data_IF_604852708493
#
_entry.id   IF_604852708493
#
_cell.length_a   1.000
_cell.length_b   1.000
_cell.length_c   1.000
_cell.angle_alpha   90.00
_cell.angle_beta   90.00
_cell.angle_gamma   90.00
#
_symmetry.space_group_name_H-M   'P 1'
#
loop_
_entity.id
_entity.type
_entity.pdbx_description
1 polymer ?
#
# COMPACT_ATOMS: atom_id res chain seq x y z
N UNK A 1 -4.04 -7.14 -22.22
CA UNK A 1 -2.66 -6.94 -21.93
C UNK A 1 -2.76 -6.38 -20.48
N UNK A 2 -2.34 -7.64 -19.56
CA UNK A 2 -2.39 -7.26 -18.37
C UNK A 2 -0.98 -7.56 -17.72
N UNK A 3 -0.31 -6.60 -18.50
CA UNK A 3 1.57 -7.42 -18.65
C UNK A 3 1.78 -6.93 -17.49
N UNK A 4 1.70 -5.60 -16.53
CA UNK A 4 2.36 -5.13 -15.11
C UNK A 4 3.27 -3.99 -15.89
N UNK A 5 3.41 -3.57 -16.90
CA UNK A 5 4.12 -1.92 -18.12
C UNK A 5 3.71 -0.79 -17.31
N UNK A 6 4.38 -0.45 -16.78
CA UNK A 6 4.34 1.66 -16.64
C UNK A 6 5.49 1.72 -17.45
N UNK A 7 3.98 2.87 -17.85
CA UNK A 7 4.66 3.90 -18.94
C UNK A 7 5.38 5.22 -18.09
N UNK A 8 6.64 5.84 -18.12
CA UNK A 8 7.04 6.75 -17.78
C UNK A 8 7.29 7.76 -19.17
N UNK A 9 6.65 9.20 -18.65
CA UNK A 9 6.84 10.35 -19.76
C UNK A 9 7.91 11.21 -19.42
N UNK A 10 8.50 11.88 -19.53
CA UNK A 10 8.99 12.86 -19.17
C UNK A 10 8.51 14.19 -20.04
N UNK A 11 8.27 15.27 -18.97
CA UNK A 11 7.40 16.29 -19.19
C UNK A 11 8.33 17.98 -19.36
N UNK A 12 8.08 18.45 -20.49
CA UNK A 12 8.26 19.91 -20.55
C UNK A 12 7.49 20.96 -20.71
N UNK A 13 6.98 21.64 -19.83
CA UNK A 13 6.32 23.15 -19.79
C UNK A 13 4.21 22.00 -19.80
N UNK A 14 4.62 20.94 -18.80
CA UNK A 14 3.48 20.07 -18.44
C UNK A 14 2.79 19.39 -19.16
N UNK A 15 3.87 19.61 -20.88
CA UNK A 15 3.53 18.26 -22.27
C UNK A 15 4.49 17.21 -22.37
N UNK A 16 4.12 16.01 -22.45
CA UNK A 16 4.85 14.98 -22.78
C UNK A 16 5.70 15.24 -23.96
N UNK A 17 6.86 14.92 -24.12
CA UNK A 17 8.29 15.18 -24.77
C UNK A 17 7.53 13.53 -26.19
N UNK A 18 8.17 13.95 -27.03
CA UNK A 18 8.11 12.90 -27.67
C UNK A 18 8.79 11.55 -27.33
N UNK A 19 8.40 10.28 -26.82
CA UNK A 19 9.20 9.27 -26.87
C UNK A 19 8.74 8.67 -25.23
N UNK A 20 8.13 7.42 -25.18
CA UNK A 20 8.36 6.54 -23.66
C UNK A 20 9.39 5.99 -22.59
N UNK A 21 9.27 5.81 -21.95
CA UNK A 21 9.95 4.73 -21.26
C UNK A 21 9.41 3.94 -20.66
N UNK A 22 9.70 2.67 -20.75
CA UNK A 22 8.51 1.10 -20.44
C UNK A 22 9.61 1.08 -18.84
N UNK A 23 8.94 0.39 -17.78
CA UNK A 23 9.10 -0.21 -16.54
C UNK A 23 8.54 -1.78 -16.94
N UNK A 24 8.94 -2.99 -17.17
CA UNK A 24 8.99 -3.77 -17.43
C UNK A 24 8.82 -4.55 -15.97
N UNK A 25 7.78 -4.77 -15.49
CA UNK A 25 7.92 -5.54 -13.78
C UNK A 25 8.61 -6.94 -13.59
N UNK A 26 8.64 -7.45 -15.08
CA UNK A 26 8.88 -9.36 -14.97
C UNK A 26 10.75 -8.98 -15.60
N UNK A 27 10.93 -7.99 -16.21
CA UNK A 27 12.20 -7.71 -16.07
C UNK A 27 13.48 -7.45 -15.12
N UNK A 28 12.31 -6.12 -14.24
CA UNK A 28 13.16 -5.95 -13.32
C UNK A 28 13.11 -6.66 -11.72
N UNK A 29 12.30 -7.61 -11.90
CA UNK A 29 12.23 -8.50 -11.27
C UNK A 29 13.22 -9.91 -11.32
N UNK A 30 13.59 -9.92 -12.83
CA UNK A 30 15.03 -11.17 -13.09
C UNK A 30 16.18 -10.15 -12.91
N UNK A 31 16.11 -9.04 -13.10
CA UNK A 31 17.60 -8.49 -13.60
C UNK A 31 18.33 -7.64 -12.00
N UNK A 32 17.25 -6.86 -11.62
CA UNK A 32 17.68 -6.32 -10.18
C UNK A 32 17.58 -7.58 -9.14
N UNK A 33 16.32 -7.61 -9.09
CA UNK A 33 16.13 -9.07 -7.56
C UNK A 33 16.21 -10.34 -8.09
N UNK A 34 16.71 -10.96 -9.18
CA UNK A 34 17.28 -12.26 -9.22
C UNK A 34 16.11 -13.20 -9.06
N UNK A 35 15.05 -12.83 -9.49
CA UNK A 35 13.84 -13.77 -9.39
C UNK A 35 13.75 -14.47 -11.18
N UNK A 36 13.80 -15.95 -10.81
CA UNK A 36 13.47 -17.02 -11.81
C UNK A 36 12.34 -16.49 -12.29
N UNK A 37 12.54 -17.32 -13.90
CA UNK A 37 10.75 -16.71 -14.46
C UNK A 37 10.02 -18.21 -13.65
N UNK A 38 10.45 -19.21 -13.32
CA UNK A 38 9.60 -20.42 -12.51
C UNK A 38 8.74 -19.68 -11.14
N UNK A 39 9.04 -18.41 -11.14
CA UNK A 39 9.16 -17.98 -9.67
C UNK A 39 7.35 -17.27 -9.80
N UNK A 40 6.62 -17.60 -8.38
CA UNK A 40 5.35 -17.60 -8.84
C UNK A 40 4.52 -15.96 -8.66
N UNK A 41 5.65 -15.12 -8.59
CA UNK A 41 6.22 -13.54 -8.28
C UNK A 41 6.07 -13.18 -9.39
N UNK A 42 6.73 -13.63 -10.66
CA UNK A 42 6.95 -13.55 -12.06
C UNK A 42 5.31 -13.45 -13.11
N UNK A 43 4.26 -13.95 -12.36
CA UNK A 43 3.28 -13.92 -13.62
C UNK A 43 3.20 -12.91 -13.89
N UNK A 44 2.20 -12.66 -15.02
CA UNK A 44 2.08 -11.38 -14.70
C UNK A 44 0.98 -10.66 -14.34
N UNK A 45 1.01 -9.73 -13.32
CA UNK A 45 -0.28 -8.86 -12.73
C UNK A 45 -0.24 -7.58 -13.01
N UNK A 46 -1.50 -7.01 -13.35
CA UNK A 46 -1.90 -5.85 -13.31
C UNK A 46 -0.90 -4.91 -12.66
N UNK A 47 -0.94 -3.52 -12.35
CA UNK A 47 -0.40 -2.60 -11.96
C UNK A 47 -2.26 -1.77 -11.29
N UNK A 48 -2.05 -2.61 -10.48
CA UNK A 48 -3.93 -2.32 -9.30
C UNK A 48 -4.08 -0.90 -9.05
N UNK A 49 -2.67 -0.71 -8.35
CA UNK A 49 -2.71 0.56 -7.68
C UNK A 49 -0.91 1.13 -7.98
N UNK A 50 -1.05 2.45 -7.38
CA UNK A 50 0.18 3.28 -7.34
C UNK A 50 0.25 4.46 -6.05
N UNK A 51 1.19 4.26 -5.80
CA UNK A 51 1.45 5.72 -4.75
C UNK A 51 2.80 6.62 -4.82
N UNK A 52 2.48 7.44 -5.12
CA UNK A 52 3.81 8.57 -4.53
C UNK A 52 4.54 8.83 -3.41
N UNK A 53 5.44 8.78 -3.05
CA UNK A 53 5.97 8.65 -2.14
C UNK A 53 7.07 9.90 -2.11
N UNK A 54 7.80 10.38 -0.92
CA UNK A 54 8.53 11.11 -0.31
C UNK A 54 9.11 12.39 -1.31
N UNK A 55 7.79 12.65 -1.04
CA UNK A 55 7.33 14.05 -1.79
C UNK A 55 7.30 13.82 -3.59
N UNK A 56 7.57 12.95 -4.16
CA UNK A 56 7.45 12.58 -5.20
C UNK A 56 8.65 11.77 -6.16
N UNK A 57 9.90 11.48 -5.07
CA UNK A 57 10.96 10.62 -5.43
C UNK A 57 11.22 9.68 -5.97
N UNK A 58 9.95 8.74 -5.17
CA UNK A 58 9.61 7.80 -5.13
C UNK A 58 8.40 7.14 -5.92
N UNK A 59 7.75 6.24 -6.40
CA UNK A 59 6.77 5.54 -7.36
C UNK A 59 6.89 4.15 -6.66
N UNK A 60 6.15 4.29 -6.06
CA UNK A 60 5.31 2.89 -5.48
C UNK A 60 4.49 1.88 -6.02
N UNK A 61 4.77 0.83 -6.82
CA UNK A 61 3.18 0.40 -7.69
C UNK A 61 2.94 -1.34 -7.24
N UNK A 62 2.08 -1.85 -7.28
CA UNK A 62 1.90 -3.08 -6.94
C UNK A 62 2.24 -4.06 -7.86
N UNK A 63 2.19 -4.96 -7.71
CA UNK A 63 3.40 -6.35 -8.98
C UNK A 63 2.36 -7.31 -8.41
N UNK A 64 1.53 -7.91 -8.05
CA UNK A 64 0.93 -9.16 -7.48
C UNK A 64 1.07 -9.41 -6.11
N UNK A 65 1.91 -9.90 -5.32
CA UNK A 65 1.83 -9.96 -3.86
C UNK A 65 2.66 -8.70 -3.45
N UNK A 66 3.55 -8.67 -4.49
CA UNK A 66 4.57 -7.59 -4.09
C UNK A 66 4.62 -6.07 -4.36
N UNK A 67 5.22 -5.51 -3.78
CA UNK A 67 5.50 -3.96 -4.56
C UNK A 67 6.91 -3.11 -5.10
N UNK A 68 6.86 -2.77 -5.90
CA UNK A 68 8.06 -1.87 -7.03
C UNK A 68 8.18 -0.67 -6.53
N UNK A 69 9.35 -0.70 -5.58
CA UNK A 69 10.11 1.13 -5.37
C UNK A 69 11.04 1.73 -6.50
N UNK A 70 10.30 2.34 -7.26
CA UNK A 70 11.07 2.98 -7.87
C UNK A 70 11.72 4.55 -7.87
N UNK A 71 12.82 4.77 -8.22
CA UNK A 71 13.14 6.35 -8.21
C UNK A 71 12.62 6.91 -9.39
N UNK A 72 11.95 7.83 -9.56
CA UNK A 72 11.37 8.71 -10.33
C UNK A 72 12.56 9.57 -11.03
N UNK A 73 13.57 9.66 -10.76
CA UNK A 73 14.58 10.88 -11.41
C UNK A 73 15.47 10.05 -11.97
N UNK A 74 15.98 8.43 -11.77
CA UNK A 74 16.57 8.04 -12.55
C UNK A 74 15.57 6.37 -13.36
N UNK A 75 14.30 5.88 -13.04
CA UNK A 75 13.55 5.11 -13.11
C UNK A 75 13.98 4.15 -12.71
N UNK A 76 15.45 4.14 -11.97
CA UNK A 76 15.68 2.91 -11.53
C UNK A 76 15.04 1.72 -9.90
N UNK A 77 14.62 1.25 -10.28
CA UNK A 77 14.15 -0.33 -9.33
C UNK A 77 15.04 -0.16 -8.03
N UNK A 78 14.43 0.70 -7.00
CA UNK A 78 15.17 0.74 -5.87
C UNK A 78 15.25 -0.51 -4.65
N UNK A 79 13.93 -0.89 -4.29
CA UNK A 79 13.37 -2.18 -4.02
C UNK A 79 12.47 -2.73 -4.13
N UNK A 80 12.10 -3.81 -3.90
CA UNK A 80 11.06 -4.95 -4.06
C UNK A 80 10.42 -5.35 -2.50
N UNK A 81 9.50 -4.93 -2.46
CA UNK A 81 8.59 -5.44 -0.89
C UNK A 81 7.58 -6.52 -1.24
N UNK A 82 7.89 -7.51 -0.66
CA UNK A 82 6.89 -8.77 -0.15
C UNK A 82 5.86 -8.53 1.14
N UNK A 83 5.03 -7.94 0.86
CA UNK A 83 4.19 -7.81 1.95
C UNK A 83 2.97 -8.93 1.71
N UNK A 84 2.89 -9.51 0.59
CA UNK A 84 2.25 -10.56 0.74
C UNK A 84 2.86 -11.90 0.09
N UNK A 85 2.08 -13.38 -0.12
CA UNK A 85 2.21 -14.23 -0.41
C UNK A 85 0.98 -14.96 -1.88
N UNK A 86 1.37 -15.28 -2.78
CA UNK A 86 0.34 -16.17 -3.95
C UNK A 86 -0.29 -16.55 -3.13
N UNK A 87 -1.67 -16.59 -3.19
CA UNK A 87 -2.27 -16.15 -4.32
C UNK A 87 -2.70 -14.60 -4.39
N UNK A 88 -2.49 -13.95 -3.22
CA UNK A 88 -2.55 -12.67 -2.91
C UNK A 88 -2.38 -11.65 -3.87
N UNK A 89 -3.36 -10.55 -4.16
CA UNK A 89 -2.63 -9.53 -4.99
C UNK A 89 -2.87 -7.82 -4.04
N UNK A 90 -2.69 -7.38 -4.13
CA UNK A 90 -2.42 -5.35 -3.53
C UNK A 90 -3.38 -5.19 -4.69
N UNK A 91 -4.58 -4.43 -4.07
CA UNK A 91 -5.76 -4.15 -4.68
C UNK A 91 -5.66 -2.57 -4.57
N UNK A 92 -5.05 -1.99 -3.44
CA UNK A 92 -5.08 -0.34 -2.78
C UNK A 92 -3.80 -0.45 -2.01
N UNK A 93 -3.07 0.84 -2.60
CA UNK A 93 -2.18 1.18 -1.85
C UNK A 93 -2.23 2.99 -1.61
N UNK A 94 -2.06 3.51 -0.31
CA UNK A 94 -2.25 5.05 -0.53
C UNK A 94 -1.41 5.85 0.79
N UNK A 95 -1.09 6.57 0.53
CA UNK A 95 0.27 6.96 1.78
C UNK A 95 -0.63 8.01 2.77
N UNK A 96 -0.43 8.06 4.14
CA UNK A 96 -0.87 9.27 5.40
C UNK A 96 0.77 9.22 6.45
N UNK A 97 0.71 10.56 6.18
CA UNK A 97 1.69 11.49 7.19
C UNK A 97 1.86 11.00 8.39
N UNK A 98 0.87 9.60 9.32
CA UNK A 98 0.79 9.79 10.48
C UNK A 98 1.79 8.70 11.18
N UNK A 99 2.80 8.45 11.02
CA UNK A 99 3.65 8.04 11.38
C UNK A 99 4.94 8.40 12.40
N UNK A 100 4.55 9.03 13.64
CA UNK A 100 5.83 9.88 13.98
C UNK A 100 6.33 11.29 13.53
N UNK A 101 5.20 11.53 12.67
CA UNK A 101 5.29 12.75 11.55
C UNK A 101 5.87 12.36 10.12
N UNK A 102 6.56 10.98 9.95
CA UNK A 102 7.22 10.91 8.70
C UNK A 102 6.10 10.28 8.10
N UNK A 103 6.04 9.84 6.98
CA UNK A 103 5.31 9.07 5.76
C UNK A 103 5.16 7.62 6.04
N UNK A 104 4.16 7.18 5.26
CA UNK A 104 3.67 5.74 5.74
C UNK A 104 3.07 5.45 4.28
N UNK A 105 2.96 3.83 3.86
CA UNK A 105 2.37 3.43 3.13
C UNK A 105 1.44 2.51 3.44
N UNK A 106 0.34 2.61 3.28
CA UNK A 106 -0.99 1.27 3.53
C UNK A 106 -1.28 0.28 2.14
N UNK A 107 -0.88 -0.75 2.35
CA UNK A 107 -1.37 -1.74 1.27
C UNK A 107 -2.33 -2.91 1.93
N UNK A 108 -3.04 -3.07 0.68
CA UNK A 108 -4.50 -3.89 0.99
C UNK A 108 -4.22 -4.64 0.08
N UNK A 109 -4.40 -6.02 0.78
CA UNK A 109 -4.84 -7.32 -0.49
C UNK A 109 -6.05 -7.56 -0.97
N UNK A 110 -6.24 -8.45 -1.59
CA UNK A 110 -7.54 -9.01 -2.59
C UNK A 110 -8.35 -10.54 -1.71
N UNK A 111 -6.76 -11.06 -0.86
CA UNK A 111 -7.03 -12.47 -0.58
C UNK A 111 -7.46 -12.72 0.33
N UNK A 112 -6.47 -12.38 1.39
CA UNK A 112 -6.46 -12.53 2.99
C UNK A 112 -7.19 -11.80 3.14
N UNK A 113 -7.37 -10.46 2.79
CA UNK A 113 -8.08 -8.65 3.31
C UNK A 113 -7.08 -8.30 4.56
N UNK A 114 -5.74 -7.90 4.72
CA UNK A 114 -5.28 -7.80 5.52
C UNK A 114 -4.72 -6.33 4.74
N UNK A 115 -4.83 -5.41 5.85
CA UNK A 115 -4.13 -4.11 5.89
C UNK A 115 -2.58 -4.10 6.39
N UNK A 116 -1.53 -3.86 5.80
CA UNK A 116 -0.43 -3.76 5.96
C UNK A 116 0.24 -1.94 5.96
N UNK A 117 0.75 -1.63 6.90
CA UNK A 117 1.72 -0.66 7.39
C UNK A 117 2.90 -0.41 6.94
N UNK A 118 3.58 0.65 6.13
CA UNK A 118 4.98 0.41 5.65
C UNK A 118 5.74 1.66 6.62
N UNK A 119 6.95 2.04 6.77
CA UNK A 119 7.62 3.21 7.10
C UNK A 119 7.97 3.29 5.75
N UNK A 120 7.81 5.01 5.16
CA UNK A 120 8.40 5.15 4.00
C UNK A 120 9.61 4.77 3.46
N UNK A 121 10.38 5.83 4.63
CA UNK A 121 12.00 5.66 4.45
C UNK A 121 12.75 4.28 5.08
N UNK A 122 12.56 4.00 5.66
CA UNK A 122 12.82 2.37 5.84
C UNK A 122 12.50 0.99 5.13
N UNK A 123 11.60 1.39 4.35
CA UNK A 123 10.56 0.07 4.12
C UNK A 123 10.45 -0.82 5.05
N UNK A 124 10.53 -0.81 6.24
CA UNK A 124 9.92 -1.48 7.76
C UNK A 124 9.05 -1.47 7.46
N UNK A 125 7.96 -2.92 7.96
CA UNK A 125 6.72 -3.01 8.46
C UNK A 125 6.33 -2.61 9.80
N UNK A 126 5.44 -2.09 9.56
CA UNK A 126 5.09 -1.41 11.44
C UNK A 126 4.04 -1.85 11.72
N UNK A 127 2.72 -2.48 10.83
CA UNK A 127 1.23 -2.94 11.81
C UNK A 127 0.60 -3.71 10.74
N UNK A 128 -0.13 -4.99 11.15
CA UNK A 128 -1.38 -5.43 10.02
C UNK A 128 -2.65 -5.53 10.80
N UNK A 129 -3.26 -5.28 9.93
CA UNK A 129 -4.44 -5.16 10.41
C UNK A 129 -5.55 -5.81 9.53
N UNK A 130 -6.43 -6.88 10.31
CA UNK A 130 -7.77 -7.57 9.47
C UNK A 130 -8.95 -7.26 9.10
N UNK A 131 -9.15 -6.54 7.79
CA UNK A 131 -10.28 -5.78 7.67
C UNK A 131 -11.79 -6.92 7.69
N UNK A 132 -11.74 -8.21 7.71
CA UNK A 132 -13.12 -8.93 8.38
C UNK A 132 -13.94 -9.45 8.84
N UNK A 133 -13.26 -8.84 10.09
CA UNK A 133 -13.95 -8.98 11.34
C UNK A 133 -15.33 -8.04 11.08
N UNK A 134 -16.57 -8.58 11.31
CA UNK A 134 -17.87 -8.05 11.54
C UNK A 134 -17.95 -7.20 12.00
N UNK A 135 -17.42 -6.99 13.68
CA UNK A 135 -17.93 -6.38 14.57
C UNK A 135 -16.35 -5.71 15.16
N UNK A 136 -15.39 -4.75 14.37
CA UNK A 136 -14.16 -4.01 14.28
C UNK A 136 -14.51 -3.62 15.09
N UNK A 137 -15.50 -2.39 15.73
CA UNK A 137 -15.73 -1.44 16.70
C UNK A 137 -14.28 -1.10 18.01
N UNK A 138 -14.00 -0.31 18.10
CA UNK A 138 -12.97 -0.31 19.39
C UNK A 138 -11.80 -0.90 19.36
N UNK A 139 -11.39 -2.74 17.95
CA UNK A 139 -10.38 -3.09 17.72
C UNK A 139 -9.15 -1.85 18.23
N UNK A 140 -7.85 -2.52 18.39
CA UNK A 140 -6.40 -1.74 18.42
C UNK A 140 -5.69 -2.62 18.22
N UNK A 141 -5.23 -2.24 17.29
CA UNK A 141 -3.46 -2.89 17.04
C UNK A 141 -2.37 -2.00 17.33
N UNK A 142 -1.25 -2.78 17.48
CA UNK A 142 0.21 -2.22 18.04
C UNK A 142 0.88 -1.85 16.96
N UNK A 143 1.35 -0.55 16.57
CA UNK A 143 2.31 0.02 15.60
C UNK A 143 3.66 0.00 16.58
N UNK A 144 4.61 -0.56 15.34
CA UNK A 144 5.95 -0.87 15.41
C UNK A 144 6.67 0.19 15.05
N UNK A 145 7.64 0.92 15.84
CA UNK A 145 8.76 2.09 15.23
C UNK A 145 9.94 0.96 14.59
N UNK A 146 10.27 1.52 13.98
CA UNK A 146 11.84 1.06 12.90
C UNK A 146 12.27 1.41 13.62
N UNK A 147 13.32 -0.16 13.79
CA UNK A 147 14.41 -0.33 14.89
C UNK A 147 15.80 0.60 14.30
N UNK A 148 15.75 1.62 13.14
CA UNK A 148 16.83 2.41 12.79
C UNK A 148 16.29 3.84 13.53
N UNK A 149 15.33 4.05 14.24
CA UNK A 149 15.09 5.43 14.19
C UNK A 149 15.43 5.56 16.35
N UNK A 150 16.18 5.20 16.47
CA UNK A 150 16.81 5.09 17.94
C UNK A 150 17.59 6.84 17.92
N UNK A 151 17.12 7.84 17.74
CA UNK A 151 17.06 9.13 17.98
C UNK A 151 18.11 8.43 19.83
N UNK A 152 19.59 9.03 19.77
CA UNK A 152 20.60 8.57 20.82
C UNK A 152 19.56 9.66 21.80
N UNK A 153 18.66 9.22 22.54
CA UNK A 153 18.44 10.08 24.06
C UNK A 153 19.69 10.21 24.70
N UNK A 154 20.14 11.16 24.55
CA UNK A 154 21.17 11.81 25.59
C UNK A 154 20.46 11.43 27.14
N UNK A 155 20.83 10.17 27.59
CA UNK A 155 20.64 9.78 29.20
C UNK A 155 22.05 9.95 29.77
N UNK A 156 22.01 11.76 30.61
CA UNK A 156 22.04 11.87 31.82
C UNK A 156 24.17 11.27 32.36
N UNK A 157 25.28 12.19 31.64
CA UNK A 157 25.99 12.06 32.35
C UNK A 157 26.44 13.85 33.14
N UNK A 158 26.24 13.60 34.12
CA UNK A 158 26.54 15.01 34.55
C UNK A 158 28.01 14.78 34.83
N UNK A 159 28.64 15.83 34.15
CA UNK A 159 29.74 16.70 34.11
C UNK A 159 30.45 17.85 33.96
N UNK A 160 30.14 18.65 34.67
CA UNK A 160 31.20 19.83 35.00
C UNK A 160 31.03 21.12 33.80
N UNK A 161 30.78 22.03 33.46
CA UNK A 161 31.65 23.30 32.56
C UNK A 161 32.76 23.26 32.46
N UNK A 162 33.42 23.11 30.99
CA UNK A 162 34.74 24.06 30.77
C UNK A 162 34.07 24.29 29.37
N UNK A 163 34.16 25.57 28.67
CA UNK A 163 34.36 25.90 27.26
C UNK A 163 35.77 25.33 27.01
N UNK A 164 35.81 25.63 25.52
CA UNK A 164 36.86 25.71 24.61
C UNK A 164 36.51 25.02 23.04
N UNK A 165 36.18 25.92 22.60
CA UNK A 165 36.28 26.27 20.78
C UNK A 165 36.62 25.35 20.09
N UNK A 166 35.40 24.93 19.51
CA UNK A 166 35.36 24.39 17.72
C UNK A 166 35.09 25.23 16.75
N UNK A 167 35.91 26.11 16.36
CA UNK A 167 35.69 27.37 15.10
C UNK A 167 35.03 26.41 14.34
N UNK A 168 33.68 26.74 13.42
CA UNK A 168 32.96 26.69 11.96
C UNK A 168 32.70 27.73 11.30
N UNK A 169 33.63 27.77 10.56
CA UNK A 169 33.85 29.16 9.55
C UNK A 169 32.25 29.04 8.77
N UNK A 170 31.71 30.15 9.52
CA UNK A 170 30.82 30.51 8.31
C UNK A 170 30.89 31.47 7.54
N UNK A 171 30.48 30.75 6.20
CA UNK A 171 30.78 32.07 4.73
C UNK A 171 30.10 33.50 5.02
N UNK A 172 30.37 33.97 4.82
CA UNK A 172 30.17 35.68 4.90
C UNK A 172 28.86 35.28 3.12
N UNK A 173 27.24 35.35 3.94
CA UNK A 173 26.15 35.69 2.91
C UNK A 173 25.74 36.90 2.72
N UNK A 174 25.69 37.66 2.21
CA UNK A 174 25.29 38.71 1.84
C UNK A 174 23.93 38.98 1.04
N UNK A 175 23.01 39.70 1.95
CA UNK A 175 21.56 39.46 1.75
C UNK A 175 21.25 40.84 1.23
N UNK A 176 20.57 40.87 -0.42
CA UNK A 176 20.24 42.65 -0.80
C UNK A 176 18.64 42.46 -1.05
N UNK A 177 18.33 43.35 -0.63
CA UNK A 177 16.24 43.62 -1.01
C UNK A 177 16.15 44.66 -1.75
N UNK A 178 15.85 45.02 -2.96
CA UNK A 178 15.37 46.00 -3.41
C UNK A 178 13.91 45.62 -4.00
N UNK A 179 12.85 47.34 -4.02
CA UNK A 179 11.58 46.88 -3.84
C UNK A 179 11.41 46.32 -5.68
N UNK A 180 12.13 46.77 -6.32
CA UNK A 180 12.03 46.80 -7.82
C UNK A 180 12.58 45.45 -8.70
N UNK A 181 13.43 45.01 -8.15
CA UNK A 181 14.31 43.84 -8.17
C UNK A 181 14.03 42.37 -7.51
N UNK A 182 13.45 42.61 -6.35
CA UNK A 182 13.83 41.27 -5.24
C UNK A 182 14.48 41.35 -4.71
N UNK A 183 14.81 40.15 -3.91
CA UNK A 183 16.08 39.87 -2.96
C UNK A 183 16.88 39.18 -3.92
N UNK A 184 18.12 39.51 -3.72
CA UNK A 184 19.27 38.77 -3.77
C UNK A 184 20.32 38.13 -2.99
N UNK A 185 20.48 36.84 -2.82
CA UNK A 185 21.48 36.14 -1.95
C UNK A 185 22.34 35.99 -2.51
N UNK A 186 23.74 36.76 -2.23
CA UNK A 186 25.34 36.31 -2.73
C UNK A 186 26.01 35.95 -1.70
N UNK A 187 26.00 34.53 -2.15
CA UNK A 187 27.33 33.83 -1.17
C UNK A 187 28.81 34.22 -1.39
N UNK A 188 30.03 34.71 -0.82
CA UNK A 188 31.01 34.89 -1.18
C UNK A 188 32.19 33.78 -1.43
N UNK A 189 31.96 32.19 -1.43
CA UNK A 189 32.38 31.05 -2.00
C UNK A 189 32.59 30.47 -3.43
N UNK A 190 31.81 31.27 -3.84
CA UNK A 190 32.36 31.07 -5.30
C UNK A 190 33.09 31.35 -6.40
N UNK A 191 34.57 31.68 -6.11
CA UNK A 191 35.22 31.76 -6.71
C UNK A 191 36.51 30.32 -7.05
N UNK A 192 36.21 29.59 -7.74
CA UNK A 192 37.00 29.12 -8.77
C UNK A 192 36.46 28.62 -9.79
N UNK A 193 37.18 29.67 -10.55
CA UNK A 193 37.11 29.60 -12.75
C UNK A 193 38.18 28.17 -12.79
N UNK A 194 37.61 27.37 -13.37
CA UNK A 194 38.26 26.58 -13.66
C UNK A 194 37.52 26.19 -15.51
N UNK A 195 38.33 27.07 -16.46
CA UNK A 195 38.21 26.87 -17.86
C UNK A 195 39.03 25.59 -18.38
N UNK A 196 37.65 25.09 -19.28
CA UNK A 196 38.44 24.20 -20.86
C UNK A 196 39.15 23.17 -19.82
N UNK A 197 38.80 21.67 -20.64
CA UNK A 197 39.24 21.05 -20.66
C UNK A 197 38.82 19.83 -22.16
N UNK A 198 38.41 19.73 -23.18
CA UNK A 198 37.69 19.13 -24.35
C UNK A 198 38.91 18.52 -24.78
N UNK A 199 38.66 16.43 -24.51
CA UNK A 199 39.73 15.77 -25.34
C UNK A 199 38.55 14.78 -25.94
N UNK A 200 38.34 14.70 -27.21
CA UNK A 200 38.19 13.89 -27.94
C UNK A 200 39.43 12.78 -28.18
N UNK A 201 39.06 11.45 -28.30
CA UNK A 201 39.84 10.75 -29.14
C UNK A 201 38.69 9.07 -29.71
N UNK A 202 38.69 9.83 -30.89
CA UNK A 202 37.97 8.75 -32.21
C UNK A 202 39.17 7.69 -32.02
N UNK A 203 38.68 6.04 -32.11
CA UNK A 203 39.38 5.04 -32.69
C UNK A 203 38.30 4.12 -33.52
N UNK A 204 38.53 4.53 -34.90
CA UNK A 204 38.01 3.93 -36.16
C UNK A 204 38.39 2.20 -36.13
N UNK A 205 37.87 1.38 -36.37
CA UNK A 205 38.15 -0.23 -36.91
C UNK A 205 39.28 -1.10 -37.11
N UNK A 206 39.34 -1.99 -37.21
CA UNK A 206 39.80 -2.79 -38.68
C UNK A 206 38.73 -4.19 -38.74
N UNK A 207 37.83 -4.34 -39.28
CA UNK A 207 37.51 -5.33 -40.34
C UNK A 207 37.95 -6.25 -40.31
N UNK A 208 37.51 -7.67 -40.37
CA UNK A 208 37.88 -9.39 -40.81
C UNK A 208 37.16 -10.29 -40.27
N UNK A 209 36.49 -10.87 -41.33
CA UNK A 209 36.38 -12.02 -41.60
C UNK A 209 35.00 -12.68 -41.17
N UNK A 210 33.88 -13.36 -42.05
CA UNK A 210 33.21 -14.97 -42.31
C UNK A 210 33.35 -16.33 -42.04
N UNK A 211 32.42 -16.69 -41.36
CA UNK A 211 31.64 -17.52 -41.62
C UNK A 211 30.88 -18.39 -41.23
N UNK A 212 29.73 -18.89 -42.00
CA UNK A 212 28.81 -19.83 -42.38
C UNK A 212 29.01 -21.14 -41.29
N UNK A 213 27.97 -22.06 -40.83
CA UNK A 213 27.34 -22.70 -41.53
C UNK A 213 26.09 -23.94 -40.92
N UNK A 214 24.80 -24.23 -40.73
CA UNK A 214 24.50 -24.90 -41.29
C UNK A 214 23.94 -25.80 -39.83
N UNK A 215 22.89 -26.33 -39.90
CA UNK A 215 22.15 -27.86 -39.32
C UNK A 215 21.99 -28.21 -38.13
N UNK A 216 20.98 -29.33 -37.30
CA UNK A 216 19.83 -29.72 -38.15
C UNK A 216 19.10 -30.55 -37.27
N UNK A 217 17.30 -30.30 -37.79
CA UNK A 217 16.68 -31.16 -37.35
C UNK A 217 16.79 -32.66 -36.35
N UNK A 218 15.86 -32.64 -35.48
CA UNK A 218 15.36 -34.37 -35.33
C UNK A 218 14.18 -34.40 -34.37
N UNK A 219 13.33 -34.45 -34.59
CA UNK A 219 11.86 -35.10 -33.80
C UNK A 219 11.76 -36.36 -32.97
N UNK A 220 11.10 -36.15 -32.00
CA UNK A 220 10.01 -37.74 -32.11
C UNK A 220 9.53 -37.86 -31.22
N UNK A 221 8.20 -38.23 -30.96
CA UNK A 221 7.30 -38.30 -30.13
C UNK A 221 7.27 -39.41 -29.28
N UNK A 222 6.33 -39.64 -27.86
CA UNK A 222 5.72 -41.16 -27.98
C UNK A 222 5.11 -40.90 -26.42
N UNK A 223 3.65 -40.80 -26.53
CA UNK A 223 2.77 -41.43 -25.96
C UNK A 223 2.62 -41.90 -24.44
N UNK A 224 1.83 -41.47 -23.21
CA UNK A 224 0.25 -42.61 -22.81
C UNK A 224 0.37 -43.66 -21.80
N UNK A 225 0.34 -43.90 -20.82
CA UNK A 225 -1.24 -43.99 -20.44
C UNK A 225 -1.32 -44.34 -19.22
N UNK A 226 -2.68 -43.98 -18.60
CA UNK A 226 -3.48 -44.54 -17.11
C UNK A 226 -4.18 -45.73 -17.42
N UNK A 227 -4.54 -46.88 -16.96
CA UNK A 227 -5.50 -46.29 -15.42
C UNK A 227 -5.47 -47.28 -14.13
N UNK A 228 -5.90 -47.52 -13.13
CA UNK A 228 -6.58 -48.00 -11.91
C UNK A 228 -7.08 -49.59 -12.36
N UNK A 229 -6.87 -50.59 -11.33
CA UNK A 229 -8.33 -50.65 -10.38
C UNK A 229 -8.51 -51.02 -9.14
N UNK A 230 -9.71 -51.52 -8.64
CA UNK A 230 -10.01 -51.70 -7.08
C UNK A 230 -10.49 -52.93 -7.09
N UNK A 231 -10.09 -53.68 -5.80
CA UNK A 231 -11.42 -54.29 -5.19
C UNK A 231 -11.56 -54.65 -3.93
N UNK A 232 -12.64 -55.17 -3.14
CA UNK A 232 -13.30 -55.43 -1.95
C UNK A 232 -13.40 -56.94 -1.40
N UNK A 233 -13.51 -57.17 -0.27
CA UNK A 233 -14.69 -57.71 0.18
C UNK A 233 -14.29 -58.63 2.01
N UNK A 234 -14.59 -57.86 2.86
CA UNK A 234 -16.10 -58.03 3.26
C UNK A 234 -16.48 -59.65 4.04
N UNK A 235 -16.38 -59.13 5.80
CA UNK A 235 -17.26 -60.23 6.46
C UNK A 235 -17.08 -59.47 7.85
N UNK A 236 -17.75 -59.24 8.92
CA UNK A 236 -19.51 -59.67 9.15
C UNK A 236 -19.72 -60.47 10.20
N UNK A 237 -20.47 -59.09 11.39
CA UNK A 237 -21.44 -59.72 11.83
C UNK A 237 -21.32 -58.61 13.82
N UNK A 238 -22.07 -57.82 13.83
CA UNK A 238 -23.54 -57.50 14.63
C UNK A 238 -23.68 -57.88 16.11
N UNK A 239 -23.32 -56.46 16.88
CA UNK A 239 -24.75 -56.50 17.64
C UNK A 239 -24.83 -55.22 18.32
N UNK A 240 -25.72 -54.73 17.69
CA UNK A 240 -27.45 -53.53 18.03
C UNK A 240 -26.63 -52.57 19.55
N UNK A 241 -26.77 -51.22 20.06
CA UNK A 241 -27.53 -50.29 19.39
C UNK A 241 -27.27 -49.10 20.62
N UNK A 242 -27.49 -47.93 20.01
CA UNK A 242 -28.60 -46.90 19.48
C UNK A 242 -28.26 -45.95 18.31
N UNK A 243 -28.94 -46.03 17.29
CA UNK A 243 -29.22 -45.18 16.18
C UNK A 243 -28.63 -43.47 16.85
N UNK A 244 -27.95 -43.20 15.09
CA UNK A 244 -27.50 -42.07 14.64
C UNK A 244 -28.94 -42.31 13.91
N UNK A 245 -29.15 -40.55 13.46
CA UNK A 245 -29.66 -40.11 12.00
C UNK A 245 -28.56 -39.16 11.71
N UNK A 246 -27.19 -39.65 11.26
CA UNK A 246 -26.46 -38.86 10.09
C UNK A 246 -26.58 -39.40 8.55
N UNK A 247 -27.21 -38.90 7.81
CA UNK A 247 -26.82 -38.93 6.19
C UNK A 247 -26.54 -38.10 5.97
N UNK A 248 -25.27 -38.12 5.73
CA UNK A 248 -24.26 -37.37 5.06
C UNK A 248 -24.67 -36.95 3.35
N UNK A 249 -25.45 -35.19 3.28
CA UNK A 249 -24.82 -34.50 1.94
C UNK A 249 -23.79 -33.61 2.30
N UNK A 250 -22.09 -34.46 1.68
CA UNK A 250 -22.00 -33.30 0.62
C UNK A 250 -21.97 -32.05 0.49
N UNK A 251 -20.63 -30.68 1.63
CA UNK A 251 -20.57 -29.63 0.44
C UNK A 251 -21.47 -28.96 0.88
N UNK A 252 -21.70 -28.43 2.66
CA UNK A 252 -22.60 -27.56 2.52
C UNK A 252 -21.50 -26.34 2.50
N UNK A 253 -21.07 -25.73 0.83
CA UNK A 253 -19.91 -24.31 0.74
C UNK A 253 -20.88 -23.48 1.76
N UNK A 254 -20.15 -23.17 2.82
CA UNK A 254 -20.49 -22.18 3.46
C UNK A 254 -20.78 -20.38 2.48
N UNK A 255 -21.79 -20.29 2.15
CA UNK A 255 -22.81 -19.59 1.25
C UNK A 255 -22.81 -18.36 1.49
N UNK A 256 -22.27 -17.78 2.87
CA UNK A 256 -22.55 -16.78 3.16
C UNK A 256 -21.46 -16.10 2.34
N UNK A 257 -22.21 -15.17 1.30
CA UNK A 257 -21.24 -14.22 0.74
C UNK A 257 -19.75 -12.91 0.88
N UNK A 258 -19.27 -12.89 0.23
CA UNK A 258 -18.03 -12.38 0.95
C UNK A 258 -18.32 -10.65 0.89
N UNK A 259 -19.35 -10.78 2.32
CA UNK A 259 -19.61 -9.35 2.65
C UNK A 259 -18.93 -8.31 3.28
N UNK A 260 -17.77 -9.05 4.18
CA UNK A 260 -17.23 -7.93 4.17
C UNK A 260 -15.42 -7.97 4.24
N UNK A 261 -15.56 -7.94 2.56
CA UNK A 261 -14.25 -8.20 2.07
C UNK A 261 -13.89 -6.51 1.89
N UNK A 262 -12.71 -5.92 2.37
CA UNK A 262 -12.20 -4.31 1.93
C UNK A 262 -11.52 -4.17 0.46
N UNK A 263 -12.23 -3.31 -0.19
CA UNK A 263 -11.59 -3.43 -1.12
C UNK A 263 -10.64 -2.18 -2.15
N UNK A 264 -10.92 -1.12 -1.41
CA UNK A 264 -9.99 -0.25 -1.40
C UNK A 264 -9.43 0.63 0.30
N UNK A 265 -8.85 1.80 -0.18
CA UNK A 265 -8.58 2.66 1.32
C UNK A 265 -7.98 3.74 0.95
N UNK A 266 -8.69 4.47 1.96
CA UNK A 266 -8.91 6.27 1.10
C UNK A 266 -8.67 6.64 2.42
N UNK A 267 -7.42 7.38 2.26
CA UNK A 267 -6.99 8.61 3.12
C UNK A 267 -7.39 9.76 3.25
N UNK A 268 -8.41 10.18 4.91
CA UNK A 268 -9.45 10.35 4.74
C UNK A 268 -9.30 11.98 6.07
N UNK A 269 -8.76 13.09 5.82
CA UNK A 269 -8.83 14.07 6.89
C UNK A 269 -7.61 13.53 8.37
N UNK A 270 -6.83 12.65 8.03
CA UNK A 270 -5.97 12.25 8.81
C UNK A 270 -6.17 10.52 9.35
N UNK A 271 -7.24 9.95 9.29
CA UNK A 271 -8.04 9.35 9.14
C UNK A 271 -7.75 7.79 8.18
N UNK A 272 -7.57 7.10 8.20
CA UNK A 272 -8.14 5.86 7.21
C UNK A 272 -9.47 5.64 6.90
N UNK A 273 -10.31 5.73 5.89
CA UNK A 273 -11.25 4.81 5.28
C UNK A 273 -11.12 3.88 4.59
N UNK A 274 -12.01 2.61 5.20
CA UNK A 274 -11.91 1.28 4.55
C UNK A 274 -13.40 0.84 4.39
N UNK A 275 -13.71 1.41 2.77
CA UNK A 275 -15.12 0.67 2.05
C UNK A 275 -15.10 -1.00 1.99
N UNK A 276 -15.54 -1.65 2.87
CA UNK A 276 -15.90 -2.91 2.39
C UNK A 276 -17.32 -3.78 1.50
N UNK A 277 -17.13 -4.61 0.87
CA UNK A 277 -17.95 -4.81 -0.12
C UNK A 277 -19.63 -5.02 0.43
N UNK A 278 -19.84 -5.15 1.66
CA UNK A 278 -21.19 -5.30 1.99
C UNK A 278 -21.78 -4.34 2.90
N UNK A 279 -21.28 -3.07 2.69
CA UNK A 279 -21.69 -1.37 2.57
C UNK A 279 -21.64 -0.77 4.09
N UNK A 280 -20.50 -1.58 4.97
CA UNK A 280 -19.90 -0.61 5.39
C UNK A 280 -18.81 -0.31 5.77
N UNK A 281 -18.33 0.87 6.15
CA UNK A 281 -17.08 1.79 5.89
C UNK A 281 -16.27 1.85 7.34
N UNK A 282 -15.17 1.02 7.27
CA UNK A 282 -14.36 1.14 8.92
C UNK A 282 -13.51 2.15 8.50
N UNK A 283 -13.50 2.54 10.07
CA UNK A 283 -12.58 4.50 9.81
C UNK A 283 -11.77 3.87 11.22
N UNK A 284 -10.26 3.74 10.69
CA UNK A 284 -9.00 3.15 11.49
C UNK A 284 -8.19 4.92 11.69
N UNK A 285 -7.54 5.60 12.54
CA UNK A 285 -7.40 6.28 13.30
C UNK A 285 -5.69 5.63 14.15
N UNK A 286 -4.91 6.58 13.32
CA UNK A 286 -3.70 5.81 14.87
C UNK A 286 -3.69 7.03 15.35
N UNK A 287 -3.22 6.66 17.03
CA UNK A 287 -3.35 7.14 18.14
C UNK A 287 -2.03 6.84 19.01
N UNK A 288 -1.76 8.46 19.50
CA UNK A 288 -0.70 8.19 20.81
C UNK A 288 -1.21 7.27 21.91
N UNK A 289 0.03 6.23 22.12
CA UNK A 289 -0.19 5.41 23.76
C UNK A 289 0.91 5.51 24.07
N UNK A 290 1.42 6.78 24.96
CA UNK A 290 2.75 6.59 25.73
C UNK A 290 3.46 7.23 24.76
N UNK A 291 5.11 6.42 24.38
CA UNK A 291 5.94 6.41 23.80
C UNK A 291 5.65 6.19 22.31
N UNK A 292 4.63 5.02 22.15
CA UNK A 292 4.62 4.33 21.27
C UNK A 292 3.20 4.85 20.18
N UNK A 293 2.85 4.52 19.31
CA UNK A 293 1.38 4.07 17.96
C UNK A 293 1.00 3.17 18.48
N UNK A 294 -0.59 3.31 18.55
CA UNK A 294 -1.85 1.93 18.10
C UNK A 294 -2.32 2.84 17.24
N UNK A 295 -2.49 1.64 16.10
CA UNK A 295 -3.82 2.05 15.51
C UNK A 295 -5.53 1.75 16.08
N UNK A 296 -6.41 2.63 15.62
CA UNK A 296 -7.52 1.73 16.36
C UNK A 296 -8.95 1.99 15.18
N UNK A 297 -9.82 1.22 15.54
CA UNK A 297 -10.62 1.58 14.52
C UNK A 297 -11.70 2.24 15.95
N UNK A 298 -12.02 3.63 14.98
CA UNK A 298 -13.47 4.70 15.77
C UNK A 298 -14.17 4.72 15.14
N UNK A 299 -14.60 3.90 14.06
CA UNK A 299 -15.82 4.39 13.45
C UNK A 299 -16.21 2.90 12.79
N UNK A 300 -17.19 2.47 12.63
CA UNK A 300 -17.93 2.03 11.63
C UNK A 300 -19.27 2.25 10.96
N UNK A 301 -19.25 2.81 9.92
CA UNK A 301 -20.14 3.59 9.27
C UNK A 301 -20.98 2.61 8.47
N UNK A 302 -22.15 2.96 8.51
CA UNK A 302 -23.34 2.14 7.01
C UNK A 302 -24.46 3.07 7.08
N UNK A 303 -24.68 3.43 5.36
CA UNK A 303 -25.99 4.12 5.30
C UNK A 303 -27.04 3.69 5.76
N UNK A 304 -28.01 4.31 5.76
CA UNK A 304 -29.48 4.31 6.23
C UNK A 304 -30.37 3.19 5.12
N UNK A 305 -30.75 2.29 5.29
CA UNK A 305 -31.22 1.29 4.21
C UNK A 305 -30.41 0.64 3.70
N UNK A 306 -29.18 0.39 4.48
CA UNK A 306 -28.27 -0.44 3.48
C UNK A 306 -28.46 -2.13 3.00
N UNK A 307 -29.81 -2.88 3.38
CA UNK A 307 -30.03 -3.71 3.11
C UNK A 307 -31.24 -3.73 1.67
N UNK A 308 -30.84 -2.54 1.38
CA UNK A 308 -31.86 -2.26 -0.30
C UNK A 308 -30.75 -1.47 -1.03
N UNK A 309 -29.67 -1.15 -0.72
CA UNK A 309 -28.60 -0.51 -1.98
C UNK A 309 -27.73 -1.11 -2.71
N UNK A 310 -28.03 -2.76 -2.00
CA UNK A 310 -27.24 -3.80 -2.95
C UNK A 310 -25.29 -3.77 -2.47
N UNK A 311 -24.52 -4.42 -3.25
CA UNK A 311 -23.19 -4.30 -2.93
C UNK A 311 -22.26 -3.18 -2.85
N UNK A 312 -21.73 -2.73 -1.77
CA UNK A 312 -20.76 -1.81 -2.39
C UNK A 312 -19.73 -1.80 -2.89
N UNK A 313 -19.23 -1.67 -4.47
CA UNK A 313 -18.44 -1.98 -5.49
C UNK A 313 -17.45 -0.86 -5.85
N UNK A 314 -17.91 0.70 -5.44
CA UNK A 314 -17.09 1.85 -5.76
C UNK A 314 -16.74 2.82 -4.40
N UNK A 315 -15.73 2.52 -4.33
CA UNK A 315 -15.65 4.67 -3.39
C UNK A 315 -14.08 5.37 -4.03
N UNK A 316 -14.47 6.60 -3.22
CA UNK A 316 -13.42 7.57 -4.01
C UNK A 316 -13.58 8.27 -2.99
N UNK A 317 -12.28 9.68 -2.67
CA UNK A 317 -12.44 10.51 -1.98
C UNK A 317 -12.62 11.59 -3.34
N UNK A 318 -13.47 12.34 -3.28
CA UNK A 318 -14.15 12.89 -4.93
C UNK A 318 -13.41 15.00 -4.47
N UNK A 319 -13.54 14.99 -3.00
CA UNK A 319 -12.60 16.30 -2.52
C UNK A 319 -12.51 15.63 -1.17
N UNK A 320 -11.84 17.10 -1.05
CA UNK A 320 -10.75 17.00 0.67
C UNK A 320 -11.82 16.29 1.68
N UNK A 321 -13.11 17.06 1.64
CA UNK A 321 -13.58 16.11 2.64
C UNK A 321 -15.44 15.25 2.09
N UNK A 322 -15.45 14.43 1.01
CA UNK A 322 -15.94 14.18 0.28
C UNK A 322 -15.53 13.06 -0.12
N UNK A 323 -16.55 11.78 0.38
CA UNK A 323 -16.33 10.28 0.21
C UNK A 323 -17.63 9.91 -0.14
N UNK A 324 -17.68 9.46 -1.09
CA UNK A 324 -18.43 8.54 -2.28
C UNK A 324 -18.78 6.96 -2.11
N UNK A 325 -19.46 6.15 -2.11
CA UNK A 325 -19.72 4.84 -1.94
C UNK A 325 -20.59 4.80 -3.11
N UNK A 326 -20.41 4.00 -3.95
CA UNK A 326 -21.11 3.51 -5.37
C UNK A 326 -21.79 1.92 -5.10
N UNK A 327 -22.93 1.78 -5.17
CA UNK A 327 -23.66 0.55 -4.94
C UNK A 327 -24.41 0.11 -5.53
N UNK A 328 -23.98 -1.20 -6.38
CA UNK A 328 -24.93 -2.06 -7.55
C UNK A 328 -25.46 -2.47 -7.08
N UNK A 329 -27.04 -2.41 -7.41
CA UNK A 329 -28.17 -3.32 -6.87
C UNK A 329 -27.60 -4.63 -8.62
N UNK A 330 -28.71 -5.49 -8.09
CA UNK A 330 -29.21 -6.53 -8.74
C UNK A 330 -29.08 -6.23 -10.28
N UNK A 331 -30.13 -5.89 -10.50
CA UNK A 331 -30.94 -4.71 -11.62
C UNK A 331 -29.79 -4.11 -12.45
N UNK A 332 -28.58 -3.64 -11.58
CA UNK A 332 -27.26 -3.25 -12.04
C UNK A 332 -27.35 -1.88 -12.33
N UNK A 333 -28.58 -1.53 -11.09
CA UNK A 333 -29.00 0.68 -11.33
C UNK A 333 -27.80 0.74 -10.08
N UNK A 334 -27.28 2.03 -10.18
CA UNK A 334 -26.35 2.30 -8.93
C UNK A 334 -27.32 3.51 -8.18
N UNK A 335 -26.33 3.18 -6.91
CA UNK A 335 -27.16 4.04 -5.95
C UNK A 335 -25.47 4.96 -5.20
N UNK A 336 -25.68 6.03 -4.93
CA UNK A 336 -24.51 6.48 -4.37
C UNK A 336 -24.69 7.41 -2.86
N UNK A 337 -23.94 6.52 -1.79
CA UNK A 337 -24.09 7.43 -0.62
C UNK A 337 -23.10 8.72 -0.59
N UNK A 338 -22.96 9.92 -0.14
CA UNK A 338 -22.38 10.49 -0.25
C UNK A 338 -21.90 10.75 1.29
N UNK A 339 -20.47 10.97 2.02
CA UNK A 339 -20.34 11.13 3.09
C UNK A 339 -19.09 11.95 3.47
N UNK A 340 -19.77 12.76 4.92
CA UNK A 340 -18.23 13.81 4.73
C UNK A 340 -17.10 13.39 5.82
N UNK A 341 -16.11 13.46 4.94
CA UNK A 341 -15.10 13.16 5.42
C UNK A 341 -14.44 13.26 6.41
N UNK A 342 -15.05 13.07 7.80
CA UNK A 342 -14.74 13.23 8.92
C UNK A 342 -13.09 12.78 9.62
N UNK A 343 -12.70 13.72 9.91
CA UNK A 343 -11.64 13.62 10.76
C UNK A 343 -11.19 13.16 12.00
N UNK A 344 -10.17 12.95 13.14
CA UNK A 344 -10.13 12.54 13.95
C UNK A 344 -10.87 13.81 14.96
N UNK A 345 -10.72 14.70 15.09
CA UNK A 345 -11.41 15.76 15.39
C UNK A 345 -13.13 16.04 15.92
N UNK A 346 -12.97 15.57 14.39
CA UNK A 346 -14.81 15.51 14.05
C UNK A 346 -15.65 14.55 14.74
N UNK A 347 -14.83 13.49 15.05
CA UNK A 347 -15.33 12.13 15.18
C UNK A 347 -14.95 12.17 16.39
N UNK A 348 -14.17 12.88 17.25
CA UNK A 348 -14.03 12.78 18.45
C UNK A 348 -15.52 13.64 19.38
N UNK A 349 -15.61 14.82 18.81
CA UNK A 349 -16.56 15.69 19.30
C UNK A 349 -18.00 15.17 18.61
N UNK A 350 -18.22 14.36 18.03
CA UNK A 350 -19.11 13.93 17.67
C UNK A 350 -19.69 12.55 18.71
N UNK A 351 -18.64 11.91 19.27
CA UNK A 351 -19.04 11.09 20.06
C UNK A 351 -19.28 11.59 21.10
N UNK A 352 -18.00 12.53 21.83
CA UNK A 352 -18.05 13.15 23.39
C UNK A 352 -19.93 13.69 23.33
N UNK A 353 -19.87 14.75 22.14
CA UNK A 353 -21.49 15.13 22.36
C UNK A 353 -22.62 14.03 22.31
N UNK A 354 -22.68 12.80 21.60
CA UNK A 354 -23.22 11.95 21.77
C UNK A 354 -23.51 11.11 23.40
N UNK A 355 -22.38 10.86 24.11
CA UNK A 355 -22.47 10.30 25.03
C UNK A 355 -22.81 10.92 26.36
N UNK A 356 -22.83 12.63 25.96
CA UNK A 356 -23.39 13.41 26.82
C UNK A 356 -25.00 13.79 26.64
N UNK A 357 -25.31 13.97 25.65
CA UNK A 357 -26.85 13.57 25.21
C UNK A 357 -27.34 12.38 25.80
N UNK A 358 -26.58 11.01 26.29
CA UNK A 358 -27.56 9.96 26.67
C UNK A 358 -27.19 10.20 28.00
N UNK A 359 -26.15 10.83 28.64
CA UNK A 359 -26.68 10.95 30.15
C UNK A 359 -26.89 12.20 30.45
N UNK A 360 -27.77 13.01 29.86
CA UNK A 360 -28.53 14.29 29.70
C UNK A 360 -29.98 13.08 29.74
N UNK A 361 -30.15 12.85 29.08
CA UNK A 361 -31.67 11.97 28.72
C UNK A 361 -31.64 10.85 29.98
N UNK A 362 -30.94 10.20 30.09
CA UNK A 362 -30.72 9.34 31.67
C UNK A 362 -31.19 9.70 32.76
N UNK A 363 -30.88 11.24 32.67
CA UNK A 363 -30.64 12.00 34.12
C UNK A 363 -32.17 12.73 33.98
N UNK A 364 -32.73 12.86 32.86
CA UNK A 364 -34.00 13.71 32.94
C UNK A 364 -35.16 12.12 33.21
N UNK A 365 -35.21 10.60 32.62
CA UNK A 365 -35.66 9.84 32.76
C UNK A 365 -35.74 9.34 34.39
N UNK A 366 -34.87 9.73 34.97
CA UNK A 366 -34.50 9.43 36.42
C UNK A 366 -35.02 10.40 37.51
N UNK A 367 -34.96 11.53 36.72
CA UNK A 367 -36.26 12.57 37.18
C UNK A 367 -37.96 12.71 37.37
N UNK A 368 -38.04 11.96 36.11
CA UNK A 368 -39.47 11.50 36.24
C UNK A 368 -39.61 10.26 37.18
#
# INVERSE_FOLDING_TARGET
>A
MSDGLVAAYSLVDDLPLEGEDFLCSHTLNKTVFGLKDSDPRQKPYPVRSMALVSSGSQLWFSNGPGVLVIDCLSLQAVQRLEPYEPPSSIISMTTSFSLWGEEAVWTLDDHINTLLLYHAGSYQLCAKYCCRDPNPLRDVFTVQRPAAVTTVTTADLKTTDQEEKLEWNNGEVTVIYSEEAGTQIIQHQDSLTDYCSISSSCSAEPLGSDCSSTAGLGSLASYSSAPLPADQEETGRDQHQDQQSDLDSAGAVDSTLPQLQAFTVLPVNGTLWIPRRGGDVMVIEMQPHGDQLRGRVTAVLSPPGRSSLGILEEAALVAKDTVVCGFRKENMEWCLCVWRGWGCNELEVFYQSYEELGRLETRMRKRR
#
